data_IF_169030956071
#
_entry.id   IF_169030956071
#
_cell.length_a   1.000
_cell.length_b   1.000
_cell.length_c   1.000
_cell.angle_alpha   90.00
_cell.angle_beta   90.00
_cell.angle_gamma   90.00
#
_symmetry.space_group_name_H-M   'P 1'
#
loop_
_entity.id
_entity.type
_entity.pdbx_description
1 polymer ?
#
# COMPACT_ATOMS: atom_id res chain seq x y z
N UNK A 1 13.97 9.98 -3.22
CA UNK A 1 12.97 8.88 -4.59
C UNK A 1 12.96 9.51 -5.40
N UNK A 2 12.61 8.36 -6.48
CA UNK A 2 11.59 9.03 -7.67
C UNK A 2 10.12 9.02 -7.22
N UNK A 3 9.74 10.14 -7.85
CA UNK A 3 7.99 10.08 -7.25
C UNK A 3 7.58 8.86 -7.97
N UNK A 4 7.82 8.21 -9.12
CA UNK A 4 7.05 6.72 -9.38
C UNK A 4 7.57 5.09 -8.33
N UNK A 5 8.33 5.85 -7.70
CA UNK A 5 8.58 4.59 -6.41
C UNK A 5 7.39 4.23 -5.56
N UNK A 6 6.57 5.68 -5.32
CA UNK A 6 5.67 5.85 -4.23
C UNK A 6 4.07 4.32 -4.92
N UNK A 7 4.07 4.33 -5.78
CA UNK A 7 2.66 3.61 -6.68
C UNK A 7 3.53 2.46 -7.14
N UNK A 8 4.48 1.68 -6.46
CA UNK A 8 4.90 0.37 -6.43
C UNK A 8 3.53 -0.33 -5.76
N UNK A 9 3.17 -0.09 -4.34
CA UNK A 9 2.13 -0.97 -4.03
C UNK A 9 0.88 -0.77 -5.25
N UNK A 10 0.50 0.07 -5.56
CA UNK A 10 -0.89 0.09 -6.37
C UNK A 10 -0.32 -0.35 -7.99
N UNK A 11 0.52 -0.53 -8.23
CA UNK A 11 1.08 -1.18 -9.21
C UNK A 11 1.22 -2.94 -9.21
N UNK A 12 1.61 -3.54 -8.48
CA UNK A 12 1.68 -4.56 -8.04
C UNK A 12 0.20 -5.02 -7.36
N UNK A 13 -0.29 -4.90 -6.62
CA UNK A 13 -2.01 -5.36 -6.27
C UNK A 13 -2.82 -4.67 -7.46
N UNK A 14 -2.65 -3.98 -8.21
CA UNK A 14 -3.53 -3.74 -9.45
C UNK A 14 -3.38 -4.67 -10.59
N UNK A 15 -2.39 -5.23 -10.83
CA UNK A 15 -1.73 -6.39 -11.52
C UNK A 15 -2.24 -7.95 -10.98
N UNK A 16 -1.76 -8.02 -9.59
CA UNK A 16 -2.10 -9.20 -8.97
C UNK A 16 -4.00 -9.22 -8.97
N UNK A 17 -4.57 -8.47 -8.37
CA UNK A 17 -6.51 -8.56 -8.81
C UNK A 17 -6.62 -8.29 -10.22
N UNK A 18 -6.09 -7.83 -11.02
CA UNK A 18 -6.57 -7.80 -12.20
C UNK A 18 -6.21 -9.41 -13.30
N UNK A 19 -5.55 -10.08 -12.81
CA UNK A 19 -5.10 -11.63 -13.48
C UNK A 19 -5.89 -12.32 -12.57
N UNK A 20 -6.93 -11.48 -11.14
CA UNK A 20 -7.57 -12.55 -10.47
C UNK A 20 -9.32 -12.35 -10.79
N UNK A 21 -9.09 -10.62 -11.85
CA UNK A 21 -10.67 -10.52 -12.36
C UNK A 21 -10.59 -11.51 -13.92
N UNK A 22 -9.55 -11.77 -14.23
CA UNK A 22 -9.58 -12.15 -16.01
C UNK A 22 -9.87 -13.84 -15.65
N UNK A 23 -9.12 -14.31 -14.57
CA UNK A 23 -9.25 -15.48 -14.21
C UNK A 23 -10.37 -16.39 -13.85
N UNK A 24 -11.27 -15.17 -13.15
CA UNK A 24 -12.44 -15.84 -12.46
C UNK A 24 -13.72 -14.87 -11.99
N UNK A 25 -13.87 -13.98 -12.83
CA UNK A 25 -14.63 -13.08 -12.92
C UNK A 25 -14.25 -12.08 -11.86
N UNK A 26 -15.27 -10.53 -12.01
CA UNK A 26 -15.18 -9.35 -11.08
C UNK A 26 -15.64 -9.64 -9.87
N UNK A 27 -17.02 -10.55 -9.63
CA UNK A 27 -17.38 -11.22 -8.03
C UNK A 27 -16.40 -11.62 -7.35
N UNK A 28 -15.30 -12.02 -7.47
CA UNK A 28 -14.65 -13.00 -6.52
C UNK A 28 -13.39 -11.64 -5.51
N UNK A 29 -13.73 -10.39 -6.27
CA UNK A 29 -12.76 -9.40 -5.46
C UNK A 29 -13.83 -8.66 -4.33
N UNK A 30 -13.60 -8.72 -3.13
CA UNK A 30 -13.92 -7.81 -1.87
C UNK A 30 -14.11 -7.10 -2.32
N UNK A 31 -15.23 -5.99 -2.01
CA UNK A 31 -15.52 -3.96 -1.78
C UNK A 31 -14.13 -4.16 -0.91
N UNK A 32 -13.44 -4.53 -0.11
CA UNK A 32 -12.63 -4.00 0.80
C UNK A 32 -11.31 -3.72 -0.36
N UNK A 33 -10.97 -5.20 -0.91
CA UNK A 33 -9.61 -5.01 -1.80
C UNK A 33 -9.87 -3.91 -2.89
N UNK A 34 -10.92 -3.70 -3.00
CA UNK A 34 -10.98 -2.42 -4.24
C UNK A 34 -10.70 -0.67 -3.31
N UNK A 35 -11.26 -0.84 -1.95
CA UNK A 35 -11.09 -0.02 -1.35
C UNK A 35 -9.60 0.29 -1.49
N UNK A 36 -8.32 -0.73 -0.61
CA UNK A 36 -7.01 -0.70 -0.72
C UNK A 36 -6.28 -0.04 -1.69
N UNK A 37 -7.12 -0.44 -3.22
CA UNK A 37 -6.25 -0.32 -4.45
C UNK A 37 -6.50 1.49 -4.55
N UNK A 38 -7.34 1.89 -4.19
CA UNK A 38 -7.97 3.78 -3.82
C UNK A 38 -6.56 3.89 -3.21
N UNK A 39 -6.82 3.46 -1.63
CA UNK A 39 -5.66 3.91 -0.89
C UNK A 39 -4.23 4.10 -1.34
N UNK A 40 -3.88 2.90 -1.87
CA UNK A 40 -2.57 2.76 -2.52
C UNK A 40 -2.35 3.73 -3.38
N UNK A 41 -3.51 3.86 -4.27
CA UNK A 41 -3.11 5.30 -5.45
C UNK A 41 -3.10 6.72 -4.61
N UNK A 42 -4.34 7.20 -3.83
CA UNK A 42 -3.91 8.34 -3.15
C UNK A 42 -2.58 8.48 -2.63
N UNK A 43 -2.41 7.45 -1.45
CA UNK A 43 -0.82 7.42 -1.28
C UNK A 43 0.11 7.54 -1.94
N UNK A 44 0.12 7.07 -3.09
CA UNK A 44 1.00 7.33 -3.95
C UNK A 44 1.24 8.94 -4.50
N UNK A 45 0.17 9.41 -4.84
CA UNK A 45 -0.16 10.55 -4.65
C UNK A 45 0.26 11.72 -4.26
N UNK A 46 0.03 11.18 -2.82
CA UNK A 46 0.34 12.45 -1.53
C UNK A 46 1.65 12.76 -1.80
N UNK A 47 2.30 10.43 -1.62
CA UNK A 47 3.94 11.09 -1.32
C UNK A 47 4.58 11.61 -2.75
N UNK A 48 3.95 11.55 -3.68
CA UNK A 48 4.52 12.25 -4.84
C UNK A 48 4.47 13.62 -4.76
N UNK A 49 3.64 14.33 -3.65
CA UNK A 49 3.64 15.84 -3.78
C UNK A 49 4.18 15.95 -2.50
N UNK A 50 5.39 15.19 -1.89
CA UNK A 50 5.85 15.16 -0.18
C UNK A 50 5.13 14.97 0.54
N UNK A 51 4.05 15.10 0.97
CA UNK A 51 2.88 15.25 1.90
C UNK A 51 3.15 13.87 2.99
N UNK A 52 2.99 13.68 3.95
CA UNK A 52 3.58 12.93 4.93
C UNK A 52 2.55 11.90 4.87
N UNK A 53 1.28 12.38 5.38
CA UNK A 53 -0.22 12.07 5.48
C UNK A 53 0.14 10.92 4.46
N UNK A 54 0.34 10.90 3.25
CA UNK A 54 0.22 9.80 1.85
C UNK A 54 0.59 8.35 2.38
N UNK A 55 1.92 8.66 3.73
CA UNK A 55 2.39 7.28 4.42
C UNK A 55 1.36 6.21 5.12
N UNK A 56 0.60 7.77 6.02
CA UNK A 56 0.03 7.13 6.93
C UNK A 56 -1.40 6.18 6.10
N UNK A 57 -1.64 6.89 4.83
CA UNK A 57 -2.74 6.05 4.16
C UNK A 57 -2.74 4.87 3.49
N UNK A 58 -1.22 4.72 3.42
CA UNK A 58 -0.57 3.29 2.37
C UNK A 58 -0.54 2.36 3.63
N UNK A 59 -0.05 2.67 4.93
CA UNK A 59 0.13 1.87 6.14
C UNK A 59 -1.39 1.02 6.53
N UNK A 60 -2.37 2.08 6.24
CA UNK A 60 -3.81 1.46 6.93
C UNK A 60 -4.08 -0.02 6.20
N UNK A 61 -3.92 -0.38 4.71
CA UNK A 61 -4.24 -1.15 4.18
C UNK A 61 -3.10 -2.29 4.24
N UNK A 62 -2.01 -1.91 4.62
CA UNK A 62 -0.93 -2.98 5.37
C UNK A 62 -1.01 -3.16 6.78
N UNK A 63 -1.58 -2.68 7.59
CA UNK A 63 -1.95 -3.02 8.75
C UNK A 63 -3.41 -3.92 9.27
N UNK A 64 -4.31 -3.75 7.95
CA UNK A 64 -5.29 -4.97 7.82
C UNK A 64 -4.82 -6.08 6.98
N UNK A 65 -3.99 -5.86 6.07
CA UNK A 65 -3.53 -7.36 5.40
C UNK A 65 -2.65 -8.12 6.63
N UNK A 66 -2.03 -7.88 7.22
CA UNK A 66 -1.45 -7.90 8.33
C UNK A 66 -2.07 -8.96 9.11
N UNK A 67 -3.76 -8.06 9.56
CA UNK A 67 -4.96 -8.12 10.53
C UNK A 67 -5.57 -10.23 10.01
N UNK A 68 -5.63 -9.46 8.93
CA UNK A 68 -6.44 -10.32 7.96
C UNK A 68 -5.93 -11.98 7.69
N UNK A 69 -4.40 -12.05 7.72
CA UNK A 69 -3.49 -13.08 7.51
C UNK A 69 -3.23 -13.23 8.83
N UNK A 70 -3.60 -12.95 9.80
CA UNK A 70 -3.30 -13.72 11.65
C UNK A 70 -4.47 -14.30 11.85
N UNK A 71 -6.03 -14.34 10.94
CA UNK A 71 -6.92 -14.84 10.97
C UNK A 71 -6.90 -16.35 10.26
N UNK A 72 -6.96 -17.25 10.91
CA UNK A 72 -7.37 -18.80 9.72
C UNK A 72 -8.67 -18.70 8.63
N UNK A 73 -8.18 -18.29 7.93
CA UNK A 73 -9.17 -17.81 6.60
C UNK A 73 -9.26 -19.20 5.96
N UNK A 74 -8.52 -19.94 6.32
CA UNK A 74 -8.67 -21.11 5.08
C UNK A 74 -7.81 -21.01 4.00
N UNK A 75 -7.37 -19.91 3.67
CA UNK A 75 -6.34 -19.91 2.59
C UNK A 75 -4.91 -20.75 2.48
N UNK A 76 -4.27 -20.61 1.84
CA UNK A 76 -3.00 -22.09 1.39
C UNK A 76 -1.54 -20.75 1.21
N UNK A 77 -1.79 -18.92 0.93
CA UNK A 77 -1.07 -18.17 1.34
C UNK A 77 -0.83 -17.35 2.52
N UNK A 78 0.02 -17.27 3.16
CA UNK A 78 -0.20 -16.51 4.40
C UNK A 78 0.11 -15.11 3.97
N UNK A 79 -0.84 -14.38 4.18
CA UNK A 79 -0.95 -12.91 3.81
C UNK A 79 -0.22 -11.64 4.68
N UNK A 80 0.28 -12.46 5.63
CA UNK A 80 1.31 -11.78 6.75
C UNK A 80 2.78 -10.90 5.95
N UNK A 81 3.67 -11.77 5.82
CA UNK A 81 4.34 -11.58 5.07
C UNK A 81 4.54 -10.24 4.16
N UNK A 82 3.65 -10.33 3.14
CA UNK A 82 2.91 -9.16 2.17
C UNK A 82 2.46 -7.69 2.81
N UNK A 83 2.34 -8.29 3.93
CA UNK A 83 1.73 -7.16 4.90
C UNK A 83 2.90 -6.37 5.35
N UNK A 84 3.44 -6.84 5.38
CA UNK A 84 4.88 -6.24 6.64
C UNK A 84 5.61 -5.89 5.67
N UNK A 85 5.67 -6.37 4.22
CA UNK A 85 6.89 -5.68 3.27
C UNK A 85 6.12 -4.55 3.05
N UNK A 86 4.99 -4.47 2.36
CA UNK A 86 4.28 -3.08 1.78
C UNK A 86 4.36 -2.30 3.34
N UNK A 87 4.25 -2.65 4.83
CA UNK A 87 3.68 -1.20 5.81
C UNK A 87 5.26 -1.17 5.91
N UNK A 88 6.40 -2.21 5.98
CA UNK A 88 7.89 -1.68 5.67
C UNK A 88 8.08 -0.38 4.73
N UNK A 89 7.40 -0.64 3.41
CA UNK A 89 7.72 0.24 2.60
C UNK A 89 7.14 1.51 2.67
N UNK A 90 5.79 1.68 2.73
CA UNK A 90 5.36 3.08 3.70
C UNK A 90 5.92 3.94 4.34
N UNK A 91 6.23 2.99 5.32
CA UNK A 91 7.41 3.89 7.14
C UNK A 91 8.27 4.48 6.54
N UNK A 92 9.10 3.91 5.79
CA UNK A 92 10.43 4.34 4.61
C UNK A 92 10.26 5.57 3.55
N UNK A 93 8.80 5.25 3.13
CA UNK A 93 8.64 6.66 2.11
C UNK A 93 8.06 7.90 2.98
N UNK A 94 7.65 7.66 4.31
CA UNK A 94 6.85 8.35 5.27
C UNK A 94 8.71 9.12 5.94
N UNK A 95 9.53 8.51 6.00
CA UNK A 95 10.46 8.47 7.11
C UNK A 95 11.06 9.37 6.07
N UNK A 96 11.10 9.36 4.85
CA UNK A 96 12.41 9.82 4.29
C UNK A 96 11.54 11.56 3.55
N UNK A 97 10.33 11.54 3.44
CA UNK A 97 9.43 12.71 3.63
C UNK A 97 9.29 13.69 4.88
N UNK A 98 9.47 13.47 5.70
CA UNK A 98 9.59 14.14 7.13
C UNK A 98 10.94 14.26 7.71
N UNK A 99 11.98 13.54 7.00
CA UNK A 99 13.58 14.23 7.34
C UNK A 99 13.96 15.54 6.01
N UNK A 100 13.35 15.01 4.69
CA UNK A 100 13.40 15.94 3.66
C UNK A 100 12.44 17.50 4.34
N UNK A 101 11.72 17.34 4.95
CA UNK A 101 10.71 18.57 5.04
C UNK A 101 11.25 19.52 5.95
N UNK A 102 12.03 18.68 7.05
CA UNK A 102 12.90 19.16 8.57
C UNK A 102 14.00 20.04 7.83
N UNK A 103 14.12 19.29 6.56
CA UNK A 103 15.75 20.43 6.27
C UNK A 103 15.42 21.38 5.78
N UNK A 104 14.28 21.40 4.72
CA UNK A 104 13.82 23.08 4.13
C UNK A 104 13.29 24.07 4.68
N UNK A 105 12.98 23.13 6.73
CA UNK A 105 12.78 24.02 7.38
C UNK A 105 13.91 25.12 7.98
N UNK A 106 14.97 24.27 8.02
CA UNK A 106 16.53 25.22 8.71
C UNK A 106 17.69 25.33 7.90
N UNK A 107 16.82 25.98 6.57
CA UNK A 107 17.82 26.88 5.55
C UNK A 107 17.27 27.67 5.55
#
# INVERSE_FOLDING_TARGET
MRKSVYFIPTIIFSVFYGLVVIGGGISIISSVAAVWLILFLISGILLSKNIFWGSLLGVLPAIHMIYMGTQDTGQIINEIPIGIIVFVFYIICGGLIFFKSKKRCNI
#
